data_IF_219953454624
#
_entry.id   IF_219953454624
#
_cell.length_a   1.000
_cell.length_b   1.000
_cell.length_c   1.000
_cell.angle_alpha   90.00
_cell.angle_beta   90.00
_cell.angle_gamma   90.00
#
_symmetry.space_group_name_H-M   'P 1'
#
loop_
_entity.id
_entity.type
_entity.pdbx_description
1 polymer ?
#
# COMPACT_ATOMS: atom_id res chain seq x y z
N UNK A 1 -0.96 18.57 -13.56
CA UNK A 1 -0.42 17.07 -12.11
C UNK A 1 -1.91 17.51 -11.14
N UNK A 2 -2.13 15.74 -10.88
CA UNK A 2 -3.72 15.65 -10.86
C UNK A 2 -3.65 16.49 -9.26
N UNK A 3 -5.18 16.94 -8.67
CA UNK A 3 -5.25 17.66 -7.25
C UNK A 3 -4.95 16.21 -6.50
N UNK A 4 -5.71 15.15 -6.80
CA UNK A 4 -5.22 13.91 -5.90
C UNK A 4 -3.98 13.52 -5.74
N UNK A 5 -3.36 13.68 -6.50
CA UNK A 5 -1.83 12.91 -6.24
C UNK A 5 -0.98 13.82 -5.57
N UNK A 6 -1.68 15.02 -5.06
CA UNK A 6 -1.10 15.99 -4.13
C UNK A 6 -1.22 15.56 -2.83
N UNK A 7 -2.84 15.16 -2.41
CA UNK A 7 -3.45 14.94 -1.30
C UNK A 7 -2.48 13.88 -0.90
N UNK A 8 -2.39 12.78 -1.68
CA UNK A 8 -1.89 11.59 -1.90
C UNK A 8 -0.39 12.01 -0.88
N UNK A 9 0.34 12.73 -1.54
CA UNK A 9 1.73 13.41 -1.17
C UNK A 9 1.43 13.43 -0.05
N UNK A 10 1.23 14.39 0.10
CA UNK A 10 1.00 15.53 1.42
C UNK A 10 0.32 14.53 2.57
N UNK A 11 -0.70 13.66 2.18
CA UNK A 11 -0.79 12.65 3.26
C UNK A 11 0.22 11.20 3.43
N UNK A 12 1.05 10.96 3.01
CA UNK A 12 2.57 10.28 2.95
C UNK A 12 3.51 11.23 3.66
N UNK A 13 3.76 12.53 3.33
CA UNK A 13 4.83 13.00 4.63
C UNK A 13 4.45 13.08 5.60
N UNK A 14 3.03 13.90 5.98
CA UNK A 14 2.09 13.86 7.07
C UNK A 14 2.33 13.01 7.84
N UNK A 15 2.47 11.57 7.77
CA UNK A 15 2.48 10.27 8.14
C UNK A 15 4.00 10.10 8.30
N UNK A 16 4.94 10.39 7.37
CA UNK A 16 6.30 10.68 7.93
C UNK A 16 7.15 11.25 8.86
N UNK A 17 5.89 12.44 8.83
CA UNK A 17 6.78 13.64 9.58
C UNK A 17 5.67 13.25 11.19
N UNK A 18 4.85 12.47 11.27
CA UNK A 18 3.88 11.89 12.75
C UNK A 18 5.06 11.30 13.12
N UNK A 19 5.81 9.99 12.74
CA UNK A 19 6.54 9.09 13.04
C UNK A 19 8.37 9.20 12.99
N UNK A 20 8.39 10.63 13.08
CA UNK A 20 9.63 11.35 13.20
C UNK A 20 10.34 10.94 12.31
N UNK A 21 10.15 10.65 10.80
CA UNK A 21 10.84 10.41 9.46
C UNK A 21 11.07 12.10 9.14
N UNK A 22 12.80 12.68 9.10
CA UNK A 22 13.09 13.66 8.47
C UNK A 22 12.57 13.89 6.86
N UNK A 23 12.14 15.08 6.55
CA UNK A 23 11.68 14.90 5.36
C UNK A 23 12.98 14.90 4.31
N UNK A 24 14.38 15.05 4.59
CA UNK A 24 15.42 14.96 3.85
C UNK A 24 15.46 13.21 3.68
N UNK A 25 14.70 11.99 4.52
CA UNK A 25 14.96 11.21 4.85
C UNK A 25 14.08 10.01 3.31
N UNK A 26 13.10 10.73 2.47
CA UNK A 26 12.25 10.56 1.94
C UNK A 26 11.97 11.71 0.55
N UNK A 27 11.87 11.10 -0.40
CA UNK A 27 11.27 11.82 -1.57
C UNK A 27 9.88 11.35 -2.51
N UNK A 28 8.94 12.16 -3.14
CA UNK A 28 7.85 11.36 -3.82
C UNK A 28 7.76 12.07 -5.01
N UNK A 29 8.38 12.94 -5.51
CA UNK A 29 8.94 13.56 -6.73
C UNK A 29 10.06 13.99 -7.35
N UNK A 30 11.03 13.65 -6.93
CA UNK A 30 12.10 13.51 -7.83
C UNK A 30 13.37 12.28 -6.85
N UNK A 31 14.25 11.34 -7.51
CA UNK A 31 15.20 10.77 -7.43
C UNK A 31 16.27 11.60 -6.08
N UNK A 32 16.40 11.28 -4.82
CA UNK A 32 17.05 12.01 -3.74
C UNK A 32 18.25 10.78 -3.61
N UNK A 33 19.58 11.36 -3.52
CA UNK A 33 20.82 10.74 -3.37
C UNK A 33 20.42 10.34 -1.41
N UNK A 34 20.75 9.51 -0.74
CA UNK A 34 20.56 8.90 0.92
C UNK A 34 19.20 9.05 1.09
N UNK A 35 18.16 9.16 0.02
CA UNK A 35 16.74 9.31 0.51
C UNK A 35 16.20 7.59 -0.02
N UNK A 36 14.67 7.64 0.48
CA UNK A 36 14.24 6.68 0.02
C UNK A 36 12.79 7.16 -0.69
N UNK A 37 12.56 6.83 -2.21
CA UNK A 37 11.96 7.60 -3.02
C UNK A 37 10.93 6.76 -3.80
N UNK A 38 9.65 7.51 -3.64
CA UNK A 38 8.61 7.16 -4.32
C UNK A 38 8.15 7.58 -5.55
N UNK A 39 8.54 7.60 -6.69
CA UNK A 39 8.58 7.92 -8.05
C UNK A 39 7.65 7.78 -9.05
N UNK A 40 6.55 8.71 -9.55
CA UNK A 40 5.70 8.10 -11.29
C UNK A 40 6.87 7.58 -12.05
N UNK A 41 6.47 6.33 -12.39
CA UNK A 41 7.40 5.78 -13.70
C UNK A 41 6.27 5.49 -14.64
N UNK A 42 6.46 4.76 -15.98
CA UNK A 42 6.19 4.56 -17.20
C UNK A 42 4.93 3.20 -16.40
N UNK A 43 5.22 2.07 -15.99
CA UNK A 43 4.61 1.42 -14.77
C UNK A 43 4.29 1.26 -14.05
N UNK A 44 3.70 2.55 -13.38
CA UNK A 44 3.45 2.74 -11.99
C UNK A 44 3.87 4.20 -11.27
N UNK A 45 4.74 3.10 -10.37
CA UNK A 45 5.51 3.99 -9.24
C UNK A 45 6.87 3.38 -9.34
N UNK A 46 8.43 3.68 -9.17
CA UNK A 46 9.71 3.05 -9.14
C UNK A 46 9.98 3.46 -7.28
N UNK A 47 10.20 3.17 -6.79
CA UNK A 47 10.32 2.54 -5.61
C UNK A 47 12.28 2.33 -5.02
N UNK A 48 13.13 3.17 -4.59
CA UNK A 48 14.73 3.75 -4.72
C UNK A 48 14.54 3.95 -3.07
N UNK A 49 16.02 3.27 -2.65
CA UNK A 49 16.86 3.87 -1.98
C UNK A 49 16.71 2.79 -0.67
N UNK A 50 16.39 2.96 0.68
CA UNK A 50 16.71 2.18 1.81
C UNK A 50 17.59 1.41 2.04
N UNK A 51 18.54 1.12 1.06
CA UNK A 51 19.69 -0.51 0.80
C UNK A 51 18.81 -1.16 0.48
N UNK A 52 17.71 -1.06 -0.48
CA UNK A 52 17.36 -2.17 -1.28
C UNK A 52 17.18 -1.61 -2.75
N UNK A 53 17.63 -2.98 -3.68
CA UNK A 53 17.24 -2.48 -5.01
C UNK A 53 16.07 -1.78 -5.96
N UNK A 54 16.44 -1.32 -6.77
CA UNK A 54 14.72 -0.67 -7.24
C UNK A 54 13.79 -1.58 -7.90
N UNK A 55 12.54 -1.25 -6.99
CA UNK A 55 11.14 -1.82 -7.46
C UNK A 55 10.11 -1.08 -7.49
N UNK A 56 9.64 -1.76 -9.27
CA UNK A 56 8.59 -0.96 -9.96
C UNK A 56 7.59 -1.74 -9.44
N UNK A 57 6.37 -0.66 -8.84
CA UNK A 57 5.07 -1.25 -8.33
C UNK A 57 3.90 -0.80 -9.36
N UNK A 58 3.34 -1.45 -9.74
CA UNK A 58 1.70 -0.88 -10.41
C UNK A 58 0.80 -0.35 -10.29
N UNK A 59 1.01 0.30 -8.62
CA UNK A 59 0.27 1.23 -8.22
C UNK A 59 0.31 2.02 -6.66
N UNK A 60 -0.17 2.95 -6.59
CA UNK A 60 0.56 3.76 -5.28
C UNK A 60 0.06 3.09 -3.82
N UNK A 61 -0.76 2.51 -3.95
CA UNK A 61 -0.63 1.80 -2.76
C UNK A 61 0.43 0.74 -2.62
N UNK A 62 0.79 0.05 -3.74
CA UNK A 62 1.94 -1.00 -3.51
C UNK A 62 3.33 -0.39 -3.82
N UNK A 63 3.18 1.17 -4.28
CA UNK A 63 4.09 2.20 -4.09
C UNK A 63 4.66 2.63 -2.36
N UNK A 64 3.76 2.71 -1.65
CA UNK A 64 3.48 3.01 -0.26
C UNK A 64 3.74 2.18 0.63
N UNK A 65 3.38 0.87 0.03
CA UNK A 65 3.97 -0.52 0.97
C UNK A 65 5.43 -0.65 0.97
N UNK A 66 5.71 -0.91 -0.25
CA UNK A 66 7.45 -0.52 -0.59
C UNK A 66 8.07 0.08 0.81
N UNK A 67 7.10 1.55 0.03
CA UNK A 67 7.99 2.74 0.75
C UNK A 67 8.18 2.65 2.22
N UNK A 68 6.90 2.35 2.78
CA UNK A 68 7.01 2.11 4.24
C UNK A 68 7.75 1.18 4.98
N UNK A 69 8.16 -0.24 4.18
CA UNK A 69 8.86 -0.88 4.73
C UNK A 69 10.58 -0.60 4.48
N UNK A 70 10.71 -0.03 3.34
CA UNK A 70 12.09 0.15 3.60
C UNK A 70 12.13 1.37 4.39
N UNK A 71 11.78 2.50 4.79
CA UNK A 71 11.93 3.68 5.71
C UNK A 71 11.49 3.70 7.21
N UNK A 72 10.55 2.33 7.38
CA UNK A 72 10.04 2.14 8.57
C UNK A 72 10.63 0.75 8.61
N UNK A 73 12.20 0.76 9.49
CA UNK A 73 12.88 -0.69 9.40
C UNK A 73 12.13 -1.12 10.55
N UNK A 74 11.21 -0.97 11.22
CA UNK A 74 10.48 -1.63 12.23
C UNK A 74 9.43 -1.99 11.23
N UNK A 75 8.35 -3.43 11.66
CA UNK A 75 7.42 -3.82 11.04
C UNK A 75 6.66 -3.48 11.12
N UNK A 76 6.17 -3.41 13.38
CA UNK A 76 5.08 -2.47 13.82
C UNK A 76 4.33 -1.17 13.33
N UNK A 77 6.23 -0.30 13.05
CA UNK A 77 5.41 1.35 12.48
C UNK A 77 5.32 1.21 10.86
N UNK A 78 5.66 0.39 10.59
CA UNK A 78 5.25 0.04 9.12
C UNK A 78 3.75 0.17 9.06
N UNK A 79 3.40 -1.22 9.45
CA UNK A 79 1.53 -1.58 10.09
C UNK A 79 1.12 -0.55 10.53
N UNK A 80 1.61 0.14 11.40
CA UNK A 80 1.02 1.42 11.67
C UNK A 80 0.82 2.30 10.86
N UNK A 81 1.58 2.77 10.35
CA UNK A 81 1.66 4.02 8.92
C UNK A 81 0.56 3.27 8.06
N UNK A 82 0.73 2.09 7.47
CA UNK A 82 -0.08 1.72 6.97
C UNK A 82 -1.81 1.97 7.37
N UNK A 83 -2.18 1.12 8.06
CA UNK A 83 -3.23 1.84 8.22
C UNK A 83 -4.11 3.20 8.67
N UNK A 84 -3.13 4.04 9.07
CA UNK A 84 -3.13 5.48 9.22
C UNK A 84 -3.46 6.07 7.25
N UNK A 85 -2.40 5.38 6.59
CA UNK A 85 -2.84 5.88 5.40
C UNK A 85 -4.12 5.63 4.74
N UNK A 86 -4.22 3.80 4.92
CA UNK A 86 -5.50 3.48 4.51
C UNK A 86 -7.28 4.11 5.09
N UNK A 87 -6.89 4.24 6.34
CA UNK A 87 -7.87 4.83 6.88
C UNK A 87 -8.33 5.89 5.89
N UNK A 88 -7.52 6.64 5.80
CA UNK A 88 -7.65 8.08 4.81
C UNK A 88 -7.72 8.04 3.13
N UNK A 89 -7.86 6.80 2.68
CA UNK A 89 -7.54 6.81 1.20
C UNK A 89 -8.59 5.54 0.83
N UNK A 90 -8.78 4.82 1.66
CA UNK A 90 -10.09 3.47 1.36
C UNK A 90 -10.92 3.77 0.54
N UNK A 91 -11.63 5.49 1.45
CA UNK A 91 -12.86 5.65 1.70
C UNK A 91 -13.20 7.34 0.23
N UNK A 92 -11.91 7.50 -0.33
CA UNK A 92 -11.23 8.52 -1.11
C UNK A 92 -12.40 8.29 -2.67
N UNK A 93 -12.62 6.57 -2.79
CA UNK A 93 -14.09 6.72 -3.82
C UNK A 93 -15.06 8.16 -3.50
N UNK A 94 -15.45 8.58 -2.46
CA UNK A 94 -16.17 9.86 -2.09
C UNK A 94 -15.56 11.09 -3.05
N UNK A 95 -14.52 11.20 -3.80
CA UNK A 95 -14.19 12.04 -4.21
C UNK A 95 -13.94 11.84 -5.67
N UNK A 96 -13.67 10.88 -6.24
CA UNK A 96 -13.21 10.19 -7.36
C UNK A 96 -14.34 9.53 -8.48
N UNK A 97 -15.56 9.59 -8.01
CA UNK A 97 -16.28 8.50 -8.60
C UNK A 97 -15.55 7.41 -8.52
N UNK A 98 -16.32 6.49 -6.96
CA UNK A 98 -15.56 5.37 -6.26
C UNK A 98 -15.52 4.08 -7.42
N UNK A 99 -14.95 3.22 -6.98
CA UNK A 99 -14.08 1.75 -7.54
C UNK A 99 -15.88 1.41 -7.38
N UNK A 100 -15.96 1.12 -8.99
CA UNK A 100 -17.62 0.61 -8.51
C UNK A 100 -16.95 -1.13 -7.91
N UNK A 101 -18.60 -1.69 -7.54
CA UNK A 101 -18.64 -2.84 -6.63
C UNK A 101 -17.25 -3.82 -7.82
N UNK A 102 -17.45 -3.72 -8.86
CA UNK A 102 -16.61 -4.78 -9.89
C UNK A 102 -15.49 -4.36 -9.54
N UNK A 103 -14.90 -3.12 -9.20
CA UNK A 103 -13.95 -2.32 -9.39
C UNK A 103 -12.95 -3.15 -7.69
N UNK A 104 -14.12 -2.96 -6.64
CA UNK A 104 -13.68 -3.36 -5.19
C UNK A 104 -12.98 -4.76 -5.28
N UNK A 105 -13.98 -5.46 -5.68
CA UNK A 105 -13.66 -6.76 -6.14
C UNK A 105 -12.30 -7.31 -6.94
N UNK A 106 -12.23 -6.80 -8.01
CA UNK A 106 -11.09 -6.81 -8.96
C UNK A 106 -10.23 -6.14 -7.89
N UNK A 107 -9.57 -5.35 -7.05
CA UNK A 107 -8.68 -5.18 -6.01
C UNK A 107 -8.66 -6.19 -4.61
N UNK A 108 -9.27 -6.73 -4.61
CA UNK A 108 -9.42 -7.66 -3.21
C UNK A 108 -8.77 -8.99 -3.89
N UNK A 109 -9.79 -9.54 -5.26
CA UNK A 109 -8.96 -10.85 -5.78
C UNK A 109 -7.43 -10.44 -6.17
N UNK A 110 -7.30 -9.31 -6.79
CA UNK A 110 -5.46 -9.34 -7.17
C UNK A 110 -5.04 -9.43 -6.01
N UNK A 111 -5.28 -8.66 -4.60
CA UNK A 111 -4.24 -8.66 -3.41
C UNK A 111 -4.54 -9.95 -2.60
N UNK A 112 -5.23 -10.98 -2.87
CA UNK A 112 -4.97 -12.39 -2.59
C UNK A 112 -4.66 -13.31 -3.28
N UNK A 113 -4.26 -12.85 -4.76
CA UNK A 113 -2.84 -13.69 -5.29
C UNK A 113 -2.09 -13.43 -5.32
N UNK A 114 -1.64 -12.04 -5.08
CA UNK A 114 -0.28 -11.78 -4.63
C UNK A 114 -0.29 -11.81 -3.30
N UNK A 115 -1.11 -12.04 -2.25
CA UNK A 115 -0.91 -12.78 -0.87
C UNK A 115 -0.12 -14.54 -0.76
N UNK A 116 -1.06 -15.65 -2.18
CA UNK A 116 -0.70 -16.71 -1.90
C UNK A 116 0.40 -16.43 -2.92
N UNK A 117 0.98 -15.82 -3.21
CA UNK A 117 2.42 -15.94 -4.07
C UNK A 117 3.45 -15.62 -3.24
N UNK A 118 3.32 -14.74 -2.14
CA UNK A 118 4.13 -14.21 -0.98
C UNK A 118 4.18 -15.10 0.05
N UNK A 119 3.03 -15.75 0.62
CA UNK A 119 2.71 -16.91 1.54
C UNK A 119 4.27 -18.08 1.12
N UNK A 120 4.04 -18.71 -0.49
CA UNK A 120 5.45 -19.19 -0.30
C UNK A 120 6.44 -18.79 -0.61
N UNK A 121 6.59 -17.40 -0.90
CA UNK A 121 8.01 -16.90 -0.43
C UNK A 121 8.51 -16.78 0.60
N UNK A 122 7.46 -16.38 1.93
CA UNK A 122 7.57 -16.13 3.36
C UNK A 122 8.04 -17.68 4.10
N UNK A 123 7.66 -19.12 3.45
CA UNK A 123 8.46 -20.41 3.99
C UNK A 123 9.87 -20.42 3.80
N UNK A 124 10.46 -19.62 2.78
CA UNK A 124 11.95 -19.73 2.36
C UNK A 124 12.65 -19.05 4.12
N UNK A 125 13.99 -19.44 4.05
CA UNK A 125 15.03 -19.36 4.96
C UNK A 125 15.17 -17.91 4.78
N UNK A 126 15.19 -16.88 4.37
CA UNK A 126 15.05 -15.47 3.77
C UNK A 126 13.91 -14.62 3.98
N UNK A 127 12.59 -15.75 4.14
CA UNK A 127 11.32 -15.28 3.88
C UNK A 127 11.04 -14.15 4.80
N UNK A 128 11.51 -13.21 5.64
CA UNK A 128 11.45 -12.30 6.68
C UNK A 128 10.45 -11.12 6.02
N UNK A 129 11.22 -10.46 5.06
CA UNK A 129 10.88 -9.49 4.09
C UNK A 129 9.50 -9.65 3.41
N UNK A 130 9.42 -11.15 2.96
CA UNK A 130 8.20 -11.32 2.57
C UNK A 130 6.90 -11.26 3.26
N UNK A 131 7.30 -11.38 4.58
CA UNK A 131 6.72 -12.22 5.74
C UNK A 131 5.47 -10.04 6.11
N UNK A 132 6.65 -9.06 6.20
CA UNK A 132 6.18 -8.36 6.52
C UNK A 132 5.30 -7.38 5.22
N UNK A 133 5.67 -7.51 4.10
CA UNK A 133 4.95 -7.44 3.14
C UNK A 133 3.61 -8.32 2.89
N UNK A 134 3.44 -9.36 3.51
CA UNK A 134 2.27 -10.16 3.59
C UNK A 134 1.56 -9.67 4.49
N UNK A 135 2.27 -9.34 6.03
CA UNK A 135 1.26 -8.48 6.99
C UNK A 135 0.60 -7.47 6.17
N UNK A 136 1.41 -5.91 5.35
CA UNK A 136 0.60 -5.16 5.38
C UNK A 136 -0.19 -5.58 4.05
N UNK A 137 -0.56 -6.47 3.22
CA UNK A 137 -1.36 -6.60 2.51
C UNK A 137 -2.46 -7.15 3.06
N UNK A 138 -2.61 -7.74 4.15
CA UNK A 138 -3.76 -8.72 4.63
C UNK A 138 -4.18 -6.91 5.53
N UNK A 139 -3.29 -5.79 6.19
CA UNK A 139 -4.07 -4.75 6.60
C UNK A 139 -5.31 -4.34 5.31
N UNK A 140 -4.41 -4.01 4.35
CA UNK A 140 -5.17 -3.86 3.07
C UNK A 140 -6.49 -4.45 2.45
N UNK A 141 -6.50 -5.86 2.53
CA UNK A 141 -7.13 -6.76 2.41
C UNK A 141 -8.29 -6.84 3.25
N UNK A 142 -7.72 -6.52 4.44
CA UNK A 142 -9.36 -6.11 5.27
C UNK A 142 -10.14 -4.80 5.20
N UNK A 143 -9.27 -3.68 4.92
CA UNK A 143 -9.72 -2.81 4.48
C UNK A 143 -10.57 -2.71 3.37
N UNK A 144 -10.37 -3.30 2.14
CA UNK A 144 -11.00 -3.54 1.44
C UNK A 144 -12.36 -4.34 1.10
N UNK A 145 -12.49 -5.24 2.37
CA UNK A 145 -13.83 -6.07 2.34
C UNK A 145 -14.29 -5.29 3.61
N UNK A 146 -13.79 -4.33 3.99
CA UNK A 146 -14.43 -3.50 4.94
C UNK A 146 -15.50 -2.33 3.90
N UNK A 147 -14.61 -2.02 3.06
CA UNK A 147 -15.13 -0.93 1.74
C UNK A 147 -16.65 -1.71 1.38
N UNK A 148 -16.04 -2.81 0.63
CA UNK A 148 -17.19 -3.51 0.15
C UNK A 148 -18.46 -4.33 0.97
N UNK A 149 -18.13 -4.39 2.28
CA UNK A 149 -19.30 -4.38 2.99
C UNK A 149 -20.39 -3.39 3.24
N UNK A 150 -19.60 -2.03 3.70
CA UNK A 150 -20.32 -1.04 3.50
C UNK A 150 -21.05 -0.39 2.33
N UNK A 151 -20.36 -0.76 1.20
CA UNK A 151 -20.97 -0.56 -0.33
C UNK A 151 -21.80 -1.49 -0.75
N UNK A 152 -21.23 -2.78 -0.72
CA UNK A 152 -22.75 -3.80 -1.36
C UNK A 152 -22.51 -4.97 -0.20
N UNK A 153 -23.38 -4.85 0.90
CA UNK A 153 -23.62 -6.37 1.59
C UNK A 153 -23.53 -7.76 1.15
N UNK A 154 -24.32 -7.66 0.45
CA UNK A 154 -24.78 -9.02 -0.75
C UNK A 154 -23.24 -9.34 -1.06
N UNK A 155 -22.78 -8.38 -2.12
CA UNK A 155 -21.29 -8.75 -2.64
C UNK A 155 -20.18 -9.41 -1.77
N UNK A 156 -20.18 -8.34 -0.41
CA UNK A 156 -19.52 -8.97 0.80
C UNK A 156 -19.75 -10.16 0.98
N UNK A 157 -20.97 -10.90 1.43
CA UNK A 157 -21.04 -11.81 1.84
C UNK A 157 -20.83 -12.82 1.01
N UNK A 158 -21.33 -12.88 -0.65
CA UNK A 158 -20.52 -14.02 -1.73
C UNK A 158 -19.36 -14.18 -1.60
N UNK A 159 -18.30 -13.13 -1.46
CA UNK A 159 -17.07 -13.19 -1.53
C UNK A 159 -16.47 -13.91 -0.30
N UNK A 160 -16.97 -13.16 0.98
CA UNK A 160 -16.42 -13.96 2.14
C UNK A 160 -16.56 -15.50 2.04
N UNK A 161 -17.42 -15.91 1.77
CA UNK A 161 -17.72 -17.54 1.79
C UNK A 161 -16.91 -17.98 0.68
N UNK A 162 -16.07 -17.52 -0.45
CA UNK A 162 -15.27 -17.74 -1.31
C UNK A 162 -13.62 -17.90 -1.31
N UNK A 163 -13.73 -16.88 -0.31
CA UNK A 163 -12.26 -16.26 0.46
C UNK A 163 -11.78 -17.10 1.90
N UNK A 164 -12.64 -18.03 2.33
CA UNK A 164 -12.81 -18.57 3.93
C UNK A 164 -12.69 -20.15 3.73
#
# INVERSE_FOLDING_TARGET
MDELRWYLYDLVREIMEKHGIEEAACSLETVREGAVCLIPSDHGFLVSGGGDEDSEQEDFYRGCRELFLRIFRDDATAETAMQEFLTRTLDLPVIMKGPSVSGLEARIRKCQEEMEALEKKALEPDGQKWKAKLNLDRIYLEGLLKNLKDTDKKRYEKIKTEII
#
